data_IF_296720211812
#
_entry.id   IF_296720211812
#
_cell.length_a   1.000
_cell.length_b   1.000
_cell.length_c   1.000
_cell.angle_alpha   90.00
_cell.angle_beta   90.00
_cell.angle_gamma   90.00
#
_symmetry.space_group_name_H-M   'P 1'
#
loop_
_entity.id
_entity.type
_entity.pdbx_description
1 polymer ?
#
# COMPACT_ATOMS: atom_id res chain seq x y z
N UNK A 1 22.88 0.19 -23.72
CA UNK A 1 20.78 0.47 -23.87
C UNK A 1 20.45 -0.31 -23.49
N UNK A 2 21.11 -1.70 -22.60
CA UNK A 2 20.73 -2.61 -22.10
C UNK A 2 20.15 -2.38 -20.85
N UNK A 3 21.45 -1.70 -20.34
CA UNK A 3 21.54 -1.35 -18.51
C UNK A 3 20.15 -0.46 -18.05
N UNK A 4 20.19 1.01 -18.92
CA UNK A 4 18.85 2.16 -18.79
C UNK A 4 18.06 0.77 -18.67
N UNK A 5 17.51 0.19 -19.46
CA UNK A 5 16.14 -0.73 -19.62
C UNK A 5 16.10 -1.20 -18.27
N UNK A 6 16.81 -1.84 -17.69
CA UNK A 6 16.67 -2.47 -16.55
C UNK A 6 16.89 -1.56 -15.41
N UNK A 7 17.72 -0.85 -15.25
CA UNK A 7 17.84 0.44 -14.44
C UNK A 7 16.08 1.04 -14.06
N UNK A 8 15.49 1.66 -15.58
CA UNK A 8 13.90 1.18 -15.25
C UNK A 8 13.22 0.64 -14.90
N UNK A 9 13.17 -0.88 -15.07
CA UNK A 9 12.46 -1.61 -14.66
C UNK A 9 12.67 -1.64 -13.37
N UNK A 10 14.11 -1.97 -12.24
CA UNK A 10 14.09 -1.84 -10.84
C UNK A 10 13.15 -0.32 -10.18
N UNK A 11 12.87 0.60 -11.19
CA UNK A 11 12.79 1.59 -10.41
C UNK A 11 11.33 1.43 -10.74
N UNK A 12 10.60 0.89 -11.42
CA UNK A 12 9.37 0.74 -11.85
C UNK A 12 8.96 0.02 -10.39
N UNK A 13 9.61 -1.84 -10.41
CA UNK A 13 9.36 -2.27 -9.20
C UNK A 13 9.09 -1.83 -8.04
N UNK A 14 10.20 -1.02 -7.68
CA UNK A 14 10.30 -0.31 -6.41
C UNK A 14 9.25 0.80 -6.06
N UNK A 15 8.87 1.24 -6.80
CA UNK A 15 7.79 2.59 -7.13
C UNK A 15 6.41 1.41 -6.36
N UNK A 16 6.18 0.46 -7.31
CA UNK A 16 5.31 -0.57 -7.23
C UNK A 16 4.89 -1.58 -5.99
N UNK A 17 5.84 -2.01 -5.10
CA UNK A 17 6.34 -2.15 -3.86
C UNK A 17 6.20 -1.26 -3.21
N UNK A 18 6.03 -0.03 -3.05
CA UNK A 18 6.18 0.79 -1.74
C UNK A 18 4.42 1.68 -1.82
N UNK A 19 3.96 1.28 -3.56
CA UNK A 19 2.75 1.85 -3.71
C UNK A 19 1.71 0.36 -3.14
N UNK A 20 1.92 -0.39 -3.04
CA UNK A 20 1.26 -1.77 -2.57
C UNK A 20 1.60 -1.79 -1.43
N UNK A 21 2.45 -1.85 -0.77
CA UNK A 21 2.66 -1.79 0.90
C UNK A 21 1.68 -0.50 1.65
N UNK A 22 1.28 0.66 1.07
CA UNK A 22 0.65 1.70 1.23
C UNK A 22 -1.01 1.39 0.58
N UNK A 23 -1.06 1.18 -0.14
CA UNK A 23 -2.68 0.38 -0.68
C UNK A 23 -3.47 -0.78 0.03
N UNK A 24 -2.55 -1.53 0.51
CA UNK A 24 -2.97 -2.98 1.34
C UNK A 24 -2.80 -2.68 2.68
N UNK A 25 -2.57 -1.96 3.33
CA UNK A 25 -2.50 -1.27 4.55
C UNK A 25 -3.90 -1.46 5.28
N UNK A 26 -4.54 -2.09 5.97
CA UNK A 26 -6.28 -1.81 6.19
C UNK A 26 -6.05 -1.86 7.75
N UNK A 27 -4.54 -1.81 8.03
CA UNK A 27 -4.46 -1.64 9.81
C UNK A 27 -4.18 -0.03 9.85
N UNK A 28 -3.95 1.02 9.13
CA UNK A 28 -3.97 2.26 9.75
C UNK A 28 -2.58 3.01 9.79
N UNK A 29 -2.22 1.64 10.13
CA UNK A 29 -0.70 1.75 11.23
C UNK A 29 0.77 2.23 10.53
N UNK A 30 1.52 3.20 11.07
CA UNK A 30 3.19 3.26 11.10
C UNK A 30 3.70 2.94 11.86
N UNK A 31 5.28 1.90 12.03
CA UNK A 31 6.06 1.98 13.22
C UNK A 31 5.89 0.99 14.13
N UNK A 32 4.52 0.23 14.10
CA UNK A 32 4.04 -1.02 14.96
C UNK A 32 2.96 -0.70 16.00
N UNK A 33 2.20 0.54 15.32
CA UNK A 33 1.00 1.07 16.14
C UNK A 33 -0.01 1.20 15.30
N UNK A 34 -1.07 0.23 15.73
CA UNK A 34 -2.03 -0.04 14.26
C UNK A 34 -3.28 1.08 14.81
N UNK A 35 -3.99 1.11 14.17
CA UNK A 35 -5.51 2.08 14.55
C UNK A 35 -6.41 0.91 15.44
N UNK A 36 -7.47 1.59 16.70
CA UNK A 36 -8.29 0.97 17.22
C UNK A 36 -9.15 -0.61 16.36
N UNK A 37 -9.72 -1.61 16.55
CA UNK A 37 -10.47 -2.21 16.21
C UNK A 37 -11.36 -1.73 15.31
N UNK A 38 -11.94 -0.61 15.52
CA UNK A 38 -13.42 -0.15 15.59
C UNK A 38 -13.07 0.50 13.95
N UNK A 39 -12.12 1.53 14.07
CA UNK A 39 -11.07 2.27 12.79
C UNK A 39 -10.56 1.63 11.65
N UNK A 40 -9.44 0.18 12.35
CA UNK A 40 -9.36 -0.81 11.54
C UNK A 40 -10.27 -1.31 10.36
N UNK A 41 -11.57 -1.48 10.61
CA UNK A 41 -13.00 -1.58 10.29
C UNK A 41 -13.53 -1.21 9.50
N UNK A 42 -13.40 0.18 9.34
CA UNK A 42 -14.29 1.27 8.72
C UNK A 42 -12.77 1.81 8.05
N UNK A 43 -11.87 1.55 8.00
CA UNK A 43 -10.66 1.51 7.13
C UNK A 43 -10.48 0.65 5.90
N UNK A 44 -11.06 -0.40 6.48
CA UNK A 44 -10.81 -1.88 5.05
C UNK A 44 -11.98 -1.71 4.46
N UNK A 45 -13.36 -0.81 4.45
CA UNK A 45 -14.50 -0.83 4.23
C UNK A 45 -14.33 0.92 3.20
N UNK A 46 -13.53 1.68 4.00
CA UNK A 46 -13.49 2.72 2.94
C UNK A 46 -12.50 2.30 1.15
N UNK A 47 -11.46 1.17 1.95
CA UNK A 47 -10.63 0.74 1.16
C UNK A 47 -11.39 -0.43 -0.38
N UNK A 48 -12.10 -1.17 0.57
CA UNK A 48 -12.44 -1.85 -0.39
C UNK A 48 -13.98 -1.86 -1.30
N UNK A 49 -14.34 -0.34 -0.69
CA UNK A 49 -15.61 0.66 -1.40
C UNK A 49 -17.02 -0.38 -1.22
N UNK A 50 -16.82 -0.74 -0.67
CA UNK A 50 -18.07 -1.66 0.42
C UNK A 50 -19.24 -0.58 1.19
N UNK A 51 -19.98 0.06 -0.31
CA UNK A 51 -20.92 1.16 0.08
C UNK A 51 -22.52 0.30 0.42
N UNK A 52 -22.99 1.55 1.44
CA UNK A 52 -24.12 1.14 2.22
C UNK A 52 -25.28 1.18 1.70
#
# INVERSE_FOLDING_TARGET
>A
MADIRNLIKQQKNVIRQVYKGFTSNTTGGCCGVNLPPAEQAELKRLKTGEKH
#
